data_IF_906324545074
#
_entry.id   IF_906324545074
#
_cell.length_a   1.000
_cell.length_b   1.000
_cell.length_c   1.000
_cell.angle_alpha   90.00
_cell.angle_beta   90.00
_cell.angle_gamma   90.00
#
_symmetry.space_group_name_H-M   'P 1'
#
loop_
_entity.id
_entity.type
_entity.pdbx_description
1 polymer ?
#
# COMPACT_ATOMS: atom_id res chain seq x y z
N UNK A 1 83.74 0.25 -31.86
CA UNK A 1 83.66 1.62 -32.01
C UNK A 1 82.60 1.43 -31.19
N UNK A 2 82.26 2.14 -29.80
CA UNK A 2 81.05 1.89 -29.22
C UNK A 2 80.82 0.97 -28.71
N UNK A 3 80.68 0.56 -27.01
CA UNK A 3 80.07 0.89 -25.79
C UNK A 3 78.52 1.62 -25.79
N UNK A 4 78.15 1.09 -25.07
CA UNK A 4 77.60 0.90 -24.00
C UNK A 4 76.37 0.50 -23.14
N UNK A 5 76.48 0.05 -22.09
CA UNK A 5 75.95 -0.69 -20.48
C UNK A 5 74.74 -0.66 -20.57
N UNK A 6 74.06 -2.12 -20.12
CA UNK A 6 72.78 -1.91 -19.11
C UNK A 6 72.49 -0.40 -18.20
N UNK A 7 71.45 0.40 -18.51
CA UNK A 7 70.45 0.87 -17.23
C UNK A 7 68.86 0.53 -16.83
N UNK A 8 69.00 -0.17 -15.65
CA UNK A 8 68.15 -0.69 -15.25
C UNK A 8 67.03 0.62 -15.09
N UNK A 9 66.02 0.90 -15.41
CA UNK A 9 65.01 1.93 -15.44
C UNK A 9 64.13 1.32 -14.08
N UNK A 10 64.59 2.31 -12.82
CA UNK A 10 63.27 2.02 -11.90
C UNK A 10 61.82 2.25 -12.31
N UNK A 11 61.12 1.47 -12.33
CA UNK A 11 59.48 1.91 -12.79
C UNK A 11 59.32 2.68 -11.11
N UNK A 12 58.36 3.73 -11.50
CA UNK A 12 58.07 4.51 -10.06
C UNK A 12 56.34 3.21 -10.38
N UNK A 13 56.46 2.89 -9.04
CA UNK A 13 54.76 2.56 -8.65
C UNK A 13 54.49 3.79 -8.50
N UNK A 14 53.10 4.31 -9.36
CA UNK A 14 52.18 5.13 -9.11
C UNK A 14 51.17 4.66 -8.27
N UNK A 15 51.10 4.95 -7.04
CA UNK A 15 50.01 4.61 -6.31
C UNK A 15 49.04 5.15 -6.52
N UNK A 16 48.00 4.64 -6.81
CA UNK A 16 46.58 5.04 -7.77
C UNK A 16 45.71 4.27 -6.42
N UNK A 17 46.11 5.31 -5.24
CA UNK A 17 44.58 5.08 -4.35
C UNK A 17 43.27 5.25 -4.67
N UNK A 18 42.70 4.00 -4.51
CA UNK A 18 41.58 4.06 -5.02
C UNK A 18 40.22 4.72 -4.33
N UNK A 19 40.36 6.11 -5.36
CA UNK A 19 39.05 7.17 -4.88
C UNK A 19 38.08 6.47 -5.16
N UNK A 20 37.29 5.12 -6.04
CA UNK A 20 36.47 5.08 -6.54
C UNK A 20 35.53 4.17 -5.79
N UNK A 21 35.69 3.30 -4.66
CA UNK A 21 34.79 2.36 -3.79
C UNK A 21 33.97 3.44 -2.81
N UNK A 22 34.77 4.44 -2.18
CA UNK A 22 33.49 5.58 -1.53
C UNK A 22 32.12 5.94 -2.02
N UNK A 23 32.54 6.55 -3.42
CA UNK A 23 31.23 6.78 -4.00
C UNK A 23 30.47 5.96 -4.60
N UNK A 24 31.03 4.53 -5.39
CA UNK A 24 29.85 3.47 -5.22
C UNK A 24 29.68 2.59 -3.98
N UNK A 25 29.75 2.91 -2.79
CA UNK A 25 29.19 2.42 -1.62
C UNK A 25 27.98 3.61 -1.17
N UNK A 26 27.75 4.67 -1.67
CA UNK A 26 27.08 5.69 -1.13
C UNK A 26 25.68 5.85 -1.77
N UNK A 27 25.24 4.96 -2.78
CA UNK A 27 23.63 5.10 -3.59
C UNK A 27 22.59 3.93 -2.85
N UNK A 28 22.55 3.64 -1.93
CA UNK A 28 21.95 2.58 -1.34
C UNK A 28 21.35 2.84 -0.04
N UNK A 29 21.51 4.92 0.08
CA UNK A 29 20.19 5.21 1.00
C UNK A 29 19.03 5.53 -0.28
N UNK A 30 18.38 4.58 -0.17
CA UNK A 30 16.99 4.43 -0.49
C UNK A 30 16.16 4.99 0.93
N UNK A 31 15.71 6.30 0.62
CA UNK A 31 14.54 7.29 1.91
C UNK A 31 13.60 6.23 2.48
N UNK A 32 14.32 5.57 3.24
CA UNK A 32 13.56 4.52 4.52
C UNK A 32 11.86 5.49 4.35
N UNK A 33 10.41 5.06 4.26
CA UNK A 33 9.31 5.69 3.85
C UNK A 33 9.30 6.18 5.81
N UNK A 34 8.91 7.09 5.93
CA UNK A 34 8.48 7.85 7.26
C UNK A 34 7.09 7.31 7.65
N UNK A 35 7.31 6.03 8.06
CA UNK A 35 6.17 5.79 8.81
C UNK A 35 5.28 5.96 10.23
N UNK A 36 6.24 6.57 11.29
CA UNK A 36 6.06 7.41 12.24
C UNK A 36 4.67 8.41 11.55
N UNK A 37 5.23 9.00 10.69
CA UNK A 37 4.50 10.36 9.96
C UNK A 37 3.61 10.04 9.92
N UNK A 38 3.12 9.18 8.69
CA UNK A 38 2.29 9.07 8.55
C UNK A 38 0.90 7.89 9.44
N UNK A 39 1.27 7.23 10.36
CA UNK A 39 1.33 6.71 11.37
C UNK A 39 0.15 7.51 12.08
N UNK A 40 0.79 8.45 12.91
CA UNK A 40 0.34 10.27 13.84
C UNK A 40 -0.83 10.78 12.82
N UNK A 41 -0.12 11.00 11.68
CA UNK A 41 -1.32 11.90 10.97
C UNK A 41 -2.40 10.90 10.73
N UNK A 42 -2.51 9.79 10.31
CA UNK A 42 -3.70 9.34 9.99
C UNK A 42 -4.77 8.56 11.67
N UNK A 43 -3.81 8.51 12.22
CA UNK A 43 -4.00 7.99 13.72
C UNK A 43 -4.99 9.62 13.91
N UNK A 44 -4.32 10.73 13.79
CA UNK A 44 -5.68 11.67 14.13
C UNK A 44 -6.60 12.06 13.59
N UNK A 45 -6.67 11.46 12.56
CA UNK A 45 -7.98 11.17 11.42
C UNK A 45 -9.04 10.07 11.96
N UNK A 46 -8.24 9.46 12.84
CA UNK A 46 -9.21 7.70 12.92
C UNK A 46 -9.93 6.92 11.94
N UNK A 47 -8.57 7.49 10.86
CA UNK A 47 -9.32 6.45 9.48
C UNK A 47 -8.87 5.10 9.99
N UNK A 48 -10.08 4.32 9.45
CA UNK A 48 -10.51 2.47 9.75
C UNK A 48 -8.83 2.13 9.18
N UNK A 49 -8.29 1.26 9.76
CA UNK A 49 -6.82 0.53 9.87
C UNK A 49 -5.96 1.05 10.17
N UNK A 50 -5.84 2.35 10.99
CA UNK A 50 -4.57 3.13 11.26
C UNK A 50 -4.21 2.80 12.17
N UNK A 51 -4.66 1.71 13.39
CA UNK A 51 -4.33 1.03 14.46
C UNK A 51 -3.73 -0.65 14.56
N UNK A 52 -3.70 -1.12 13.77
CA UNK A 52 -3.06 -2.52 13.28
C UNK A 52 -2.33 -2.91 13.69
N UNK A 53 -1.10 -2.03 13.71
CA UNK A 53 0.49 -1.98 14.13
C UNK A 53 1.04 -3.15 13.24
N UNK A 54 0.89 -3.21 12.16
CA UNK A 54 2.02 -3.94 11.21
C UNK A 54 2.71 -3.54 11.10
N UNK A 55 4.29 -3.96 10.98
CA UNK A 55 5.45 -3.25 10.45
C UNK A 55 5.93 -4.29 9.70
N UNK A 56 7.01 -3.72 8.90
CA UNK A 56 8.33 -4.22 8.07
C UNK A 56 8.66 -4.06 6.98
N UNK A 57 9.27 -4.31 5.66
CA UNK A 57 9.34 -3.62 4.38
C UNK A 57 8.24 -4.35 3.46
N UNK A 58 7.35 -5.23 3.87
CA UNK A 58 5.75 -5.08 2.89
C UNK A 58 5.35 -3.62 3.23
N UNK A 59 5.36 -3.46 4.96
CA UNK A 59 3.51 -2.02 4.97
C UNK A 59 4.64 -0.97 4.27
N UNK A 60 5.74 -0.84 4.49
CA UNK A 60 6.83 0.31 3.38
C UNK A 60 6.70 0.42 1.75
N UNK A 61 6.60 -1.08 1.45
CA UNK A 61 6.34 -0.92 -0.22
C UNK A 61 4.89 -0.87 -0.77
N UNK A 62 4.00 -1.10 0.77
CA UNK A 62 2.63 -0.89 0.27
C UNK A 62 2.07 0.81 0.50
N UNK A 63 2.45 1.16 1.82
CA UNK A 63 2.93 2.87 1.85
C UNK A 63 3.04 3.90 0.29
N UNK A 64 4.18 3.04 0.01
CA UNK A 64 5.24 3.62 -1.03
C UNK A 64 3.80 3.51 -2.34
N UNK A 65 3.47 2.74 -2.34
CA UNK A 65 2.64 2.07 -3.43
C UNK A 65 1.20 2.92 -3.12
N UNK A 66 0.80 3.27 -2.08
CA UNK A 66 -0.76 3.49 -1.74
C UNK A 66 -0.56 5.09 -2.11
N UNK A 67 0.50 5.82 -1.42
CA UNK A 67 0.58 7.35 -1.71
C UNK A 67 1.09 7.62 -3.53
N UNK A 68 1.78 6.52 -3.90
CA UNK A 68 2.09 6.61 -5.93
C UNK A 68 0.66 6.83 -6.41
N UNK A 69 -0.21 6.18 -6.16
CA UNK A 69 -1.35 5.56 -6.57
C UNK A 69 -2.66 7.17 -5.92
N UNK A 70 -2.25 7.83 -4.91
CA UNK A 70 -2.82 9.27 -4.97
C UNK A 70 -3.85 9.06 -3.43
N UNK A 71 -3.67 8.03 -2.46
CA UNK A 71 -4.79 7.68 -1.37
C UNK A 71 -4.06 8.74 -0.19
N UNK A 72 -5.26 9.25 0.47
CA UNK A 72 -4.73 9.84 1.32
C UNK A 72 -4.13 9.14 2.42
N UNK A 73 -4.70 8.85 2.93
CA UNK A 73 -4.09 7.89 3.79
C UNK A 73 -3.92 6.18 3.32
N UNK A 74 -2.17 6.11 2.31
CA UNK A 74 -1.72 5.23 2.31
C UNK A 74 -1.37 4.06 3.53
N UNK A 75 -0.46 4.80 4.50
CA UNK A 75 -0.48 4.19 5.98
C UNK A 75 -1.65 2.91 6.58
N UNK A 76 -2.87 3.46 6.72
CA UNK A 76 -4.36 3.10 7.24
C UNK A 76 -4.47 1.82 5.52
N UNK A 77 -4.47 1.86 4.62
CA UNK A 77 -4.48 1.54 3.57
C UNK A 77 -3.42 -0.08 3.33
N UNK A 78 -1.98 0.32 3.58
CA UNK A 78 -0.98 -0.85 3.68
C UNK A 78 -1.40 -1.51 4.59
N UNK A 79 -2.03 -0.85 5.85
CA UNK A 79 -2.19 -2.08 7.20
C UNK A 79 -3.77 -2.91 6.89
N UNK A 80 -4.73 -2.63 6.24
CA UNK A 80 -5.96 -3.11 5.67
C UNK A 80 -5.59 -4.29 4.50
N UNK A 81 -4.61 -4.02 3.45
CA UNK A 81 -3.98 -5.18 2.76
C UNK A 81 -3.23 -6.04 3.33
N UNK A 82 -2.64 -5.74 4.04
CA UNK A 82 -1.25 -6.53 5.00
C UNK A 82 -2.30 -7.35 5.97
N UNK A 83 -3.21 -6.77 6.64
CA UNK A 83 -4.31 -7.80 6.97
C UNK A 83 -5.18 -8.62 6.25
N UNK A 84 -5.41 -8.38 5.61
CA UNK A 84 -5.99 -9.34 4.36
C UNK A 84 -5.47 -10.32 3.70
N UNK A 85 -3.65 -9.81 3.85
CA UNK A 85 -3.26 -11.06 3.71
C UNK A 85 -2.68 -11.96 4.46
N UNK A 86 -2.76 -10.84 5.94
CA UNK A 86 -2.43 -12.50 6.57
C UNK A 86 -3.93 -13.57 7.58
N UNK A 87 -4.94 -12.31 7.14
CA UNK A 87 -5.84 -13.01 8.19
C UNK A 87 -7.19 -13.42 7.13
N UNK A 88 -6.82 -12.91 5.73
CA UNK A 88 -8.20 -13.41 4.82
C UNK A 88 -9.34 -12.58 5.01
N UNK A 89 -9.42 -11.92 6.46
CA UNK A 89 -10.66 -10.82 6.94
C UNK A 89 -10.48 -9.61 6.74
N UNK A 90 -11.48 -9.04 6.98
CA UNK A 90 -11.28 -7.37 6.94
C UNK A 90 -11.31 -6.88 8.24
N UNK A 91 -10.34 -5.90 8.61
CA UNK A 91 -10.02 -5.46 9.95
C UNK A 91 -12.18 -4.96 10.77
N UNK A 92 -12.07 -4.98 12.08
CA UNK A 92 -13.17 -5.08 12.59
C UNK A 92 -14.01 -3.55 12.54
N UNK A 93 -13.25 -2.46 11.94
CA UNK A 93 -13.68 -1.12 11.77
C UNK A 93 -14.51 -1.21 10.74
N UNK A 94 -14.25 -1.94 9.56
CA UNK A 94 -15.36 -2.34 8.92
C UNK A 94 -17.07 -3.10 9.08
N UNK A 95 -17.98 -2.69 8.18
CA UNK A 95 -19.07 -2.91 8.35
C UNK A 95 -19.65 -2.90 7.09
N UNK A 96 -20.96 -4.34 6.58
CA UNK A 96 -21.33 -4.17 5.51
C UNK A 96 -22.19 -3.37 5.45
N UNK A 97 -22.93 -3.03 4.01
CA UNK A 97 -23.91 -2.11 3.97
C UNK A 97 -24.77 -2.79 4.74
N UNK A 98 -25.20 -4.20 4.54
CA UNK A 98 -26.83 -4.13 5.43
C UNK A 98 -26.72 -3.99 6.99
N UNK A 99 -24.89 -4.63 7.76
CA UNK A 99 -25.08 -3.34 9.13
C UNK A 99 -25.34 -2.02 9.24
N UNK A 100 -24.76 -1.07 8.16
CA UNK A 100 -24.56 0.32 8.44
C UNK A 100 -26.14 0.35 7.74
N UNK A 101 -26.86 -0.87 7.51
CA UNK A 101 -28.51 -0.05 7.77
C UNK A 101 -28.99 -0.16 8.56
N UNK A 102 -28.68 -1.49 8.91
CA UNK A 102 -29.77 -1.74 10.27
C UNK A 102 -29.46 -1.12 11.98
N UNK A 103 -27.97 -0.10 11.68
CA UNK A 103 -27.66 0.58 12.45
C UNK A 103 -28.34 2.11 12.20
N UNK A 104 -29.11 2.31 11.46
CA UNK A 104 -29.84 3.87 10.53
C UNK A 104 -29.50 4.10 9.97
N UNK A 105 -28.06 3.86 8.99
CA UNK A 105 -27.23 4.57 7.71
C UNK A 105 -28.49 4.58 6.42
N UNK A 106 -28.97 5.48 6.01
CA UNK A 106 -29.41 6.27 4.78
C UNK A 106 -28.77 6.48 3.84
N UNK A 107 -29.21 5.81 2.66
CA UNK A 107 -28.92 6.49 1.16
C UNK A 107 -28.76 7.95 0.79
N UNK A 108 -29.65 8.54 1.68
CA UNK A 108 -29.98 10.06 2.02
C UNK A 108 -29.91 10.75 3.62
N UNK A 109 -29.30 11.83 3.88
CA UNK A 109 -29.19 12.62 5.02
C UNK A 109 -28.63 11.79 6.29
N UNK A 110 -27.96 10.39 6.12
CA UNK A 110 -27.29 10.16 7.12
C UNK A 110 -25.81 9.18 6.33
N UNK A 111 -24.52 9.63 6.98
CA UNK A 111 -23.46 9.36 6.67
C UNK A 111 -23.29 8.31 7.57
N UNK A 112 -22.00 7.36 7.23
CA UNK A 112 -21.33 5.96 8.32
C UNK A 112 -20.87 6.62 9.55
N UNK A 113 -20.26 7.93 9.11
CA UNK A 113 -19.78 8.54 10.75
C UNK A 113 -21.01 9.29 11.59
N UNK A 114 -22.00 8.99 11.15
CA UNK A 114 -23.24 9.62 12.02
C UNK A 114 -23.70 8.25 13.16
N UNK A 115 -23.24 6.99 12.30
CA UNK A 115 -23.79 5.84 13.28
C UNK A 115 -22.42 4.94 13.45
N UNK A 116 -21.32 5.43 13.25
CA UNK A 116 -20.03 4.88 13.31
C UNK A 116 -18.58 5.50 13.29
N UNK A 117 -18.01 6.55 14.55
CA UNK A 117 -17.34 7.59 13.75
C UNK A 117 -16.30 7.31 13.09
N UNK A 118 -15.77 6.05 13.55
CA UNK A 118 -14.56 5.46 13.22
C UNK A 118 -14.37 4.40 11.73
N UNK A 119 -15.88 4.44 11.43
CA UNK A 119 -16.19 2.62 11.16
C UNK A 119 -15.94 2.85 9.20
N UNK A 120 -15.90 1.96 8.69
CA UNK A 120 -16.21 2.33 7.53
C UNK A 120 -16.80 0.92 6.61
N UNK A 121 -17.50 1.10 5.36
CA UNK A 121 -18.11 0.48 4.46
C UNK A 121 -17.14 -0.92 3.48
N UNK A 122 -17.32 -2.00 4.59
CA UNK A 122 -16.75 -2.92 3.66
C UNK A 122 -17.29 -4.64 3.50
N UNK A 123 -16.70 -5.45 2.82
CA UNK A 123 -16.99 -6.89 3.01
C UNK A 123 -18.21 -6.73 2.10
N UNK A 124 -19.04 -6.11 1.42
CA UNK A 124 -20.46 -6.78 0.23
C UNK A 124 -18.75 -7.09 -0.85
N UNK A 125 -20.25 -8.47 -1.71
CA UNK A 125 -19.57 -8.69 -2.96
C UNK A 125 -20.00 -7.73 -3.96
N UNK A 126 -18.44 -7.37 -4.86
CA UNK A 126 -17.85 -6.93 -6.20
C UNK A 126 -18.73 -7.50 -7.14
N UNK A 127 -19.45 -7.26 -8.03
CA UNK A 127 -19.73 -8.06 -9.21
C UNK A 127 -19.11 -7.71 -9.95
N UNK A 128 -18.11 -6.99 -10.36
CA UNK A 128 -16.84 -7.09 -11.65
C UNK A 128 -17.89 -7.13 -13.16
N UNK A 129 -18.82 -6.36 -12.98
CA UNK A 129 -19.67 -6.62 -14.33
C UNK A 129 -19.21 -6.27 -15.28
N UNK A 130 -18.43 -5.10 -15.47
CA UNK A 130 -17.32 -4.32 -16.17
C UNK A 130 -16.33 -5.15 -17.09
N UNK A 131 -16.37 -6.64 -15.86
CA UNK A 131 -15.06 -7.36 -16.30
C UNK A 131 -13.67 -6.86 -16.22
N UNK A 132 -13.57 -6.17 -15.67
CA UNK A 132 -12.29 -5.19 -15.33
C UNK A 132 -11.33 -6.10 -14.80
N UNK A 133 -12.02 -7.11 -14.09
CA UNK A 133 -11.11 -8.10 -12.58
C UNK A 133 -10.70 -9.12 -13.94
N UNK A 134 -10.35 -10.02 -13.22
CA UNK A 134 -10.33 -11.69 -14.16
C UNK A 134 -11.47 -12.25 -13.82
N UNK A 135 -11.82 -13.28 -14.52
CA UNK A 135 -12.94 -13.89 -14.17
C UNK A 135 -13.40 -14.96 -13.42
N UNK A 136 -14.09 -14.14 -12.52
CA UNK A 136 -14.13 -15.53 -11.20
C UNK A 136 -15.68 -15.94 -10.85
N UNK A 137 -15.82 -16.83 -10.08
CA UNK A 137 -17.21 -17.76 -9.37
C UNK A 137 -17.88 -16.35 -9.00
N UNK A 138 -19.05 -16.22 -9.38
CA UNK A 138 -20.00 -14.98 -8.74
C UNK A 138 -19.73 -15.47 -7.25
N UNK A 139 -19.88 -13.98 -6.86
CA UNK A 139 -19.54 -13.73 -4.69
C UNK A 139 -18.23 -14.36 -4.53
N UNK A 140 -17.38 -14.20 -5.27
CA UNK A 140 -15.81 -14.14 -5.12
C UNK A 140 -14.86 -12.86 -4.72
N UNK A 141 -15.10 -11.78 -5.00
CA UNK A 141 -15.03 -10.51 -4.96
C UNK A 141 -15.42 -9.66 -3.99
N UNK A 142 -15.24 -9.22 -3.24
CA UNK A 142 -15.64 -8.69 -2.11
C UNK A 142 -15.06 -6.93 -1.90
N UNK A 143 -15.63 -5.78 -2.02
CA UNK A 143 -15.14 -4.94 -1.44
C UNK A 143 -14.87 -4.13 -0.47
N UNK A 144 -13.92 -3.17 -0.31
CA UNK A 144 -13.64 -1.85 1.25
C UNK A 144 -13.51 -0.71 0.95
N UNK A 145 -13.89 0.06 1.31
CA UNK A 145 -14.00 1.39 1.47
C UNK A 145 -12.45 2.08 1.88
N UNK A 146 -11.73 2.78 1.40
CA UNK A 146 -10.80 3.57 1.68
C UNK A 146 -10.80 5.13 1.49
N UNK A 147 -10.04 5.24 2.13
CA UNK A 147 -10.10 7.04 2.55
C UNK A 147 -11.19 7.71 3.13
N UNK A 148 -11.92 6.81 3.95
CA UNK A 148 -13.95 7.42 4.31
C UNK A 148 -12.91 7.63 5.75
N UNK A 149 -13.47 8.69 5.89
CA UNK A 149 -13.18 9.43 7.62
C UNK A 149 -14.70 10.06 8.19
N UNK A 150 -15.26 10.60 7.00
CA UNK A 150 -16.95 11.57 6.84
C UNK A 150 -17.54 11.86 6.18
N UNK A 151 -19.05 12.22 6.14
CA UNK A 151 -19.66 12.66 5.39
C UNK A 151 -19.91 11.52 3.80
N UNK A 152 -19.88 11.74 2.89
CA UNK A 152 -20.13 11.10 1.61
C UNK A 152 -18.94 10.14 1.50
N UNK A 153 -19.01 8.69 0.68
CA UNK A 153 -17.91 8.09 1.23
C UNK A 153 -17.57 8.16 -0.66
N UNK A 154 -16.29 8.68 -0.25
CA UNK A 154 -15.65 8.35 -1.37
C UNK A 154 -14.74 7.90 -2.58
N UNK A 155 -14.29 7.80 -3.19
CA UNK A 155 -13.72 6.79 -4.97
C UNK A 155 -13.19 5.65 -4.33
N UNK A 156 -11.77 5.62 -3.39
CA UNK A 156 -11.24 4.38 -3.13
C UNK A 156 -11.32 3.38 -2.55
N UNK A 157 -11.47 2.03 -3.08
CA UNK A 157 -12.00 0.76 -2.59
C UNK A 157 -10.68 0.23 -2.76
N UNK A 158 -10.61 -0.97 -1.63
CA UNK A 158 -9.78 -1.98 -2.25
C UNK A 158 -10.81 -3.21 -2.60
N UNK A 159 -10.80 -4.03 -3.69
CA UNK A 159 -11.54 -5.10 -4.23
C UNK A 159 -10.66 -6.48 -3.88
N UNK A 160 -11.06 -6.88 -3.12
CA UNK A 160 -9.82 -8.39 -3.04
C UNK A 160 -10.80 -9.85 -3.46
N UNK A 161 -10.11 -10.77 -3.63
CA UNK A 161 -10.81 -12.27 -3.96
C UNK A 161 -10.80 -12.73 -2.63
N UNK A 162 -12.21 -13.17 -2.03
CA UNK A 162 -12.12 -13.89 -0.69
C UNK A 162 -11.14 -14.95 -0.06
N UNK A 163 -10.72 -15.78 -0.95
CA UNK A 163 -9.76 -16.94 -1.12
C UNK A 163 -8.42 -17.03 -1.36
N UNK A 164 -8.27 -15.79 -2.17
CA UNK A 164 -6.80 -15.65 -2.54
C UNK A 164 -6.10 -14.23 -2.00
N UNK A 165 -6.49 -13.84 -1.06
CA UNK A 165 -5.90 -12.54 -0.43
C UNK A 165 -4.26 -13.29 -0.17
N UNK A 166 -3.73 -14.23 0.15
CA UNK A 166 -2.49 -14.41 0.51
C UNK A 166 -1.78 -14.75 -0.52
N UNK A 167 -2.02 -14.72 -1.94
CA UNK A 167 -1.78 -14.72 -3.28
C UNK A 167 -1.98 -13.34 -4.06
N UNK A 168 -2.10 -12.18 -3.45
CA UNK A 168 -2.25 -11.14 -3.96
C UNK A 168 -3.38 -10.97 -4.58
N UNK A 169 -4.26 -11.51 -4.82
CA UNK A 169 -5.84 -11.42 -5.65
C UNK A 169 -6.26 -9.82 -4.74
N UNK A 170 -5.57 -8.54 -4.96
CA UNK A 170 -5.97 -7.77 -4.16
C UNK A 170 -5.96 -6.48 -5.06
N UNK A 171 -7.01 -5.58 -5.52
CA UNK A 171 -6.97 -4.09 -6.52
C UNK A 171 -7.29 -3.44 -5.62
N UNK A 172 -6.63 -1.96 -6.13
CA UNK A 172 -6.78 -0.53 -5.89
C UNK A 172 -7.76 0.10 -6.84
N UNK A 173 -8.79 0.39 -6.81
CA UNK A 173 -9.22 1.59 -7.18
C UNK A 173 -9.36 3.19 -6.57
N UNK A 174 -8.98 4.16 -7.34
CA UNK A 174 -9.12 5.64 -6.37
C UNK A 174 -10.09 6.48 -7.34
N UNK A 175 -10.70 5.72 -8.47
CA UNK A 175 -11.21 6.68 -9.33
C UNK A 175 -12.95 6.00 -9.77
N UNK A 176 -13.56 5.38 -8.06
CA UNK A 176 -15.20 4.85 -8.66
C UNK A 176 -15.06 3.88 -9.45
N UNK A 177 -14.31 2.26 -9.81
CA UNK A 177 -13.95 1.59 -10.05
C UNK A 177 -13.56 1.90 -11.61
N UNK A 178 -13.52 2.99 -11.72
CA UNK A 178 -12.80 3.52 -13.53
C UNK A 178 -11.86 2.73 -13.74
N UNK A 179 -10.69 2.60 -13.15
CA UNK A 179 -9.47 1.63 -12.74
C UNK A 179 -9.41 0.63 -12.08
N UNK A 180 -8.35 -0.01 -12.35
CA UNK A 180 -7.85 -1.01 -10.84
C UNK A 180 -6.11 -1.58 -11.05
N UNK A 181 -5.60 -1.10 -10.29
CA UNK A 181 -4.24 -1.23 -9.65
C UNK A 181 -4.02 -2.53 -8.82
N UNK A 182 -2.91 -3.79 -9.76
CA UNK A 182 -3.36 -4.81 -8.93
C UNK A 182 -2.35 -4.64 -7.52
N UNK A 183 -2.21 -5.02 -6.33
CA UNK A 183 -1.12 -4.62 -5.19
C UNK A 183 0.20 -5.58 -5.58
N UNK A 184 1.13 -5.21 -5.62
CA UNK A 184 2.48 -5.88 -5.94
C UNK A 184 2.07 -7.26 -5.03
N UNK A 185 2.80 -8.13 -5.53
CA UNK A 185 3.17 -8.94 -4.91
C UNK A 185 4.39 -9.14 -3.86
N UNK A 186 4.74 -9.80 -3.02
CA UNK A 186 5.96 -8.84 -1.75
C UNK A 186 6.38 -10.29 -1.52
#
# INVERSE_FOLDING_TARGET
MLTRPMLNRLGVLGLLVIAGSAWYLNQQDAHAVDLDSYRQQEASAQVCGFDLDLDGPEVETLVAFGEEQGLRFPYAFSQVTAYLWLIGELPECYMTKSVARGQGWKSAGTTVDDIDADGAIGGDTFGNREGRLPQRPRDRYAEADLDYVRGNRGAARLVYDRELTDRGFIWLTVDHYDSFERIPEL
#
